data_IF_091987943919
#
_entry.id   IF_091987943919
#
_cell.length_a   1.000
_cell.length_b   1.000
_cell.length_c   1.000
_cell.angle_alpha   90.00
_cell.angle_beta   90.00
_cell.angle_gamma   90.00
#
_symmetry.space_group_name_H-M   'P 1'
#
loop_
_entity.id
_entity.type
_entity.pdbx_description
1 polymer ?
#
# COMPACT_ATOMS: atom_id res chain seq x y z
N UNK A 1 -11.03 1.14 2.09
CA UNK A 1 -9.63 1.36 1.24
C UNK A 1 -9.25 -0.40 1.02
N UNK A 2 -8.77 -1.00 2.19
CA UNK A 2 -7.89 -2.43 1.92
C UNK A 2 -8.77 -3.22 1.25
N UNK A 3 -10.78 -3.61 0.84
CA UNK A 3 -11.00 -4.51 0.40
C UNK A 3 -10.90 -3.89 -1.10
N UNK A 4 -10.61 -2.51 -1.47
CA UNK A 4 -10.28 -2.24 -3.37
C UNK A 4 -9.22 -2.87 -3.61
N UNK A 5 -8.03 -2.71 -2.50
CA UNK A 5 -6.82 -3.17 -2.46
C UNK A 5 -6.54 -4.66 -2.96
N UNK A 6 -7.43 -4.84 -2.16
CA UNK A 6 -7.44 -6.74 -1.88
C UNK A 6 -8.36 -7.01 -3.55
N UNK A 7 -9.11 -6.22 -3.75
CA UNK A 7 -10.15 -6.97 -5.14
C UNK A 7 -9.06 -6.57 -6.46
N UNK A 8 -8.31 -5.23 -6.35
CA UNK A 8 -7.22 -5.08 -7.27
C UNK A 8 -6.35 -5.76 -7.24
N UNK A 9 -5.47 -6.72 -6.46
CA UNK A 9 -4.65 -7.52 -6.56
C UNK A 9 -5.62 -8.96 -6.82
N UNK A 10 -6.52 -9.11 -6.59
CA UNK A 10 -7.00 -10.30 -7.08
C UNK A 10 -7.30 -10.15 -9.10
N UNK A 11 -7.78 -8.97 -9.04
CA UNK A 11 -8.25 -9.15 -10.64
C UNK A 11 -6.48 -9.11 -11.37
N UNK A 12 -5.47 -8.26 -11.05
CA UNK A 12 -4.37 -8.31 -11.18
C UNK A 12 -3.55 -10.04 -11.71
N UNK A 13 -3.67 -10.92 -10.57
CA UNK A 13 -3.48 -12.36 -10.43
C UNK A 13 -4.22 -12.95 -11.55
N UNK A 14 -5.70 -12.59 -11.51
CA UNK A 14 -6.69 -13.09 -12.51
C UNK A 14 -6.04 -12.76 -14.12
N UNK A 15 -5.77 -11.27 -14.42
CA UNK A 15 -5.01 -10.87 -15.73
C UNK A 15 -3.40 -11.51 -16.10
N UNK A 16 -2.94 -11.91 -15.10
CA UNK A 16 -1.84 -12.14 -15.16
C UNK A 16 -2.06 -13.38 -15.58
N UNK A 17 -2.57 -14.28 -15.05
CA UNK A 17 -2.82 -15.95 -15.39
C UNK A 17 -3.33 -15.92 -16.58
N UNK A 18 -4.46 -15.70 -16.76
CA UNK A 18 -5.52 -15.61 -18.38
C UNK A 18 -4.86 -15.02 -19.22
N UNK A 19 -4.34 -13.76 -18.98
CA UNK A 19 -3.60 -12.56 -20.08
C UNK A 19 -5.77 -12.10 -20.19
N UNK A 20 -5.86 -11.73 -19.52
CA UNK A 20 -7.27 -10.67 -19.90
C UNK A 20 -7.50 -9.98 -19.90
N UNK A 21 -7.01 -9.13 -20.64
CA UNK A 21 -7.09 -7.92 -20.87
C UNK A 21 -8.71 -6.79 -20.03
N UNK A 22 -9.62 -7.62 -19.80
CA UNK A 22 -11.01 -6.86 -18.99
C UNK A 22 -10.41 -6.92 -17.67
N UNK A 23 -9.63 -8.32 -17.14
CA UNK A 23 -9.17 -8.30 -16.10
C UNK A 23 -7.89 -6.87 -15.36
N UNK A 24 -7.15 -6.74 -16.23
CA UNK A 24 -6.71 -5.25 -16.49
C UNK A 24 -7.34 -4.23 -15.72
N UNK A 25 -8.50 -3.80 -16.89
CA UNK A 25 -9.45 -3.01 -16.83
C UNK A 25 -9.85 -2.87 -15.52
N UNK A 26 -10.87 -3.87 -14.87
CA UNK A 26 -11.13 -3.99 -14.12
C UNK A 26 -10.22 -4.02 -12.49
N UNK A 27 -9.20 -4.14 -12.49
CA UNK A 27 -7.81 -3.81 -11.78
C UNK A 27 -7.43 -2.29 -11.99
N UNK A 28 -7.74 -1.59 -12.76
CA UNK A 28 -7.16 -0.44 -12.97
C UNK A 28 -8.64 0.69 -12.51
N UNK A 29 -10.07 0.25 -12.45
CA UNK A 29 -11.20 0.88 -11.64
C UNK A 29 -10.93 0.56 -10.52
N UNK A 30 -10.88 -0.86 -9.96
CA UNK A 30 -10.68 -1.05 -8.61
C UNK A 30 -9.60 -0.12 -7.78
N UNK A 31 -8.86 0.33 -8.77
CA UNK A 31 -7.51 1.06 -8.01
C UNK A 31 -7.82 2.57 -8.19
N UNK A 32 -8.51 3.03 -8.82
CA UNK A 32 -8.93 4.35 -9.02
C UNK A 32 -9.99 4.67 -7.58
N UNK A 33 -10.88 3.72 -7.55
CA UNK A 33 -11.23 3.35 -6.18
C UNK A 33 -10.94 3.60 -5.29
N UNK A 34 -9.68 2.65 -5.39
CA UNK A 34 -8.71 2.96 -4.01
C UNK A 34 -8.59 4.14 -3.42
N UNK A 35 -8.43 5.08 -4.50
CA UNK A 35 -7.45 6.49 -4.22
C UNK A 35 -8.60 7.05 -3.42
N UNK A 36 -9.98 7.01 -3.90
CA UNK A 36 -11.04 8.02 -2.97
C UNK A 36 -10.58 7.94 -1.46
N UNK A 37 -11.23 6.79 -0.56
CA UNK A 37 -10.89 6.49 0.83
C UNK A 37 -9.48 7.18 1.16
N UNK A 38 -8.18 6.64 0.29
CA UNK A 38 -6.78 7.28 0.51
C UNK A 38 -6.67 8.67 0.96
N UNK A 39 -7.25 9.51 -0.12
CA UNK A 39 -7.39 10.53 -0.49
C UNK A 39 -8.12 11.06 1.17
N UNK A 40 -9.16 10.67 1.31
CA UNK A 40 -10.17 11.56 2.59
C UNK A 40 -9.37 10.91 3.45
N UNK A 41 -8.38 10.54 4.41
CA UNK A 41 -7.75 9.62 4.89
C UNK A 41 -6.59 10.86 4.95
N UNK A 42 -6.05 11.04 4.02
CA UNK A 42 -4.80 11.64 4.08
C UNK A 42 -5.28 13.06 4.05
N UNK A 43 -6.37 13.64 3.92
CA UNK A 43 -6.95 14.90 3.97
C UNK A 43 -7.36 15.14 5.45
N UNK A 44 -8.02 14.47 6.14
CA UNK A 44 -8.30 13.85 7.59
C UNK A 44 -7.26 14.21 8.76
N UNK A 45 -6.20 13.80 8.02
CA UNK A 45 -5.09 13.76 8.92
C UNK A 45 -4.12 15.14 8.98
N UNK A 46 -3.93 15.28 7.41
CA UNK A 46 -3.55 16.78 7.24
C UNK A 46 -3.92 17.91 7.96
N UNK A 47 -4.89 17.88 8.37
CA UNK A 47 -5.15 18.65 9.56
C UNK A 47 -4.69 18.82 11.32
N UNK A 48 -4.32 17.57 11.30
CA UNK A 48 -3.67 16.82 12.79
C UNK A 48 -2.27 16.72 12.49
N UNK A 49 -1.55 17.14 11.35
CA UNK A 49 -0.32 16.61 10.87
C UNK A 49 0.25 18.10 10.79
N UNK A 50 -0.46 19.13 10.74
CA UNK A 50 -0.30 20.23 10.33
C UNK A 50 -0.21 20.96 11.89
N UNK A 51 -0.58 20.51 12.67
CA UNK A 51 -0.57 21.14 14.36
C UNK A 51 0.68 21.45 14.58
N UNK A 52 1.07 22.31 15.30
CA UNK A 52 2.05 22.48 15.83
C UNK A 52 2.22 21.66 17.33
N UNK A 53 3.37 20.78 17.70
CA UNK A 53 3.68 20.08 18.82
C UNK A 53 3.18 20.49 19.92
N UNK A 54 2.78 21.63 20.34
CA UNK A 54 2.90 22.19 21.44
C UNK A 54 0.95 22.51 21.89
N UNK A 55 0.70 21.61 20.64
CA UNK A 55 -1.55 21.67 20.55
C UNK A 55 -1.66 20.67 20.50
N UNK A 56 -0.67 19.65 20.45
CA UNK A 56 -1.15 17.93 20.65
C UNK A 56 -0.84 17.62 21.94
N UNK A 57 -1.82 16.78 22.61
CA UNK A 57 -1.19 16.20 24.19
C UNK A 57 -0.48 15.31 23.76
N UNK A 58 0.58 14.78 24.96
CA UNK A 58 1.58 14.62 24.93
C UNK A 58 1.92 12.98 24.34
N UNK A 59 0.51 12.57 25.17
CA UNK A 59 -0.02 10.92 24.90
C UNK A 59 -0.36 11.22 23.61
N UNK A 60 -0.68 11.96 22.47
CA UNK A 60 -1.37 11.90 21.25
C UNK A 60 0.10 12.12 20.40
N UNK A 61 0.93 12.30 20.55
CA UNK A 61 1.82 12.69 19.76
C UNK A 61 3.06 11.60 20.05
N UNK A 62 2.95 10.68 21.10
CA UNK A 62 3.40 9.23 21.58
C UNK A 62 2.50 8.31 20.31
N UNK A 63 1.68 8.12 20.30
CA UNK A 63 0.86 7.28 19.73
C UNK A 63 1.26 7.46 18.33
N UNK A 64 1.02 8.39 17.82
CA UNK A 64 1.58 9.12 16.24
C UNK A 64 2.78 8.79 16.11
N UNK A 65 4.00 8.88 16.47
CA UNK A 65 5.00 8.60 16.44
C UNK A 65 5.34 7.11 16.39
N UNK A 66 4.99 6.29 17.32
CA UNK A 66 4.28 4.67 16.88
C UNK A 66 3.95 4.35 15.96
N UNK A 67 3.00 4.86 15.45
CA UNK A 67 2.19 4.33 14.34
C UNK A 67 3.12 4.96 13.19
N UNK A 68 3.39 5.50 13.08
CA UNK A 68 4.40 6.63 11.59
C UNK A 68 6.09 5.31 11.80
N UNK A 69 6.57 4.87 13.14
CA UNK A 69 6.97 3.89 13.05
C UNK A 69 7.52 2.91 12.52
N UNK A 70 6.24 2.09 13.18
CA UNK A 70 5.19 0.99 12.98
C UNK A 70 5.15 0.69 11.01
N UNK A 71 4.42 2.04 10.72
CA UNK A 71 4.43 2.10 9.24
C UNK A 71 5.41 2.43 8.45
N UNK A 72 6.47 2.85 9.10
CA UNK A 72 8.13 3.17 8.34
C UNK A 72 8.49 1.50 8.14
N UNK A 73 8.64 0.86 9.15
CA UNK A 73 8.73 -0.87 9.73
C UNK A 73 8.59 -1.22 8.85
N UNK A 74 7.31 -1.85 8.28
CA UNK A 74 6.32 -2.26 7.31
C UNK A 74 6.67 -1.58 5.87
N UNK A 75 6.86 -0.61 5.55
CA UNK A 75 7.06 -0.18 3.91
C UNK A 75 8.47 -0.65 3.70
N UNK A 76 9.07 -0.91 4.91
CA UNK A 76 10.65 -1.10 4.44
C UNK A 76 10.86 -2.83 4.30
N UNK A 77 10.00 -3.40 5.46
CA UNK A 77 9.89 -4.69 5.48
C UNK A 77 9.44 -4.92 4.04
N UNK A 78 8.66 -4.54 3.02
CA UNK A 78 7.88 -4.94 1.97
C UNK A 78 8.56 -4.47 0.75
N UNK A 79 9.72 -3.40 0.54
CA UNK A 79 10.76 -3.39 0.12
C UNK A 79 11.27 -4.12 -0.30
N UNK A 80 11.82 -4.40 0.91
CA UNK A 80 12.81 -5.68 1.08
C UNK A 80 12.46 -6.74 0.71
N UNK A 81 11.52 -7.38 1.05
CA UNK A 81 10.94 -8.36 0.72
C UNK A 81 10.65 -8.61 -0.81
N UNK A 82 10.29 -7.70 -1.57
CA UNK A 82 9.66 -7.60 -3.03
C UNK A 82 10.96 -6.99 -4.04
N UNK A 83 11.66 -6.72 -2.96
CA UNK A 83 13.02 -6.29 -3.78
C UNK A 83 14.29 -7.78 -4.01
N UNK A 84 13.94 -8.40 -2.78
CA UNK A 84 14.66 -9.84 -2.48
C UNK A 84 14.09 -10.68 -3.43
N UNK A 85 12.77 -10.76 -3.85
CA UNK A 85 11.92 -11.43 -4.32
C UNK A 85 11.94 -11.31 -6.03
N UNK A 86 12.13 -9.65 -6.25
CA UNK A 86 12.08 -9.32 -7.62
C UNK A 86 13.62 -9.65 -8.05
N UNK A 87 14.60 -9.75 -7.12
CA UNK A 87 16.13 -10.31 -7.66
C UNK A 87 16.14 -11.57 -8.01
N UNK A 88 16.03 -11.82 -6.99
CA UNK A 88 15.67 -13.88 -7.39
C UNK A 88 14.91 -14.58 -8.12
N UNK A 89 14.21 -13.95 -8.39
CA UNK A 89 12.74 -14.66 -9.75
C UNK A 89 13.12 -13.91 -11.05
N UNK A 90 13.60 -12.81 -10.90
CA UNK A 90 14.72 -11.91 -12.11
C UNK A 90 15.94 -12.66 -12.65
N UNK A 91 16.34 -13.05 -11.64
CA UNK A 91 17.62 -14.07 -11.77
C UNK A 91 17.26 -15.51 -12.74
N UNK A 92 16.36 -15.89 -11.90
CA UNK A 92 16.12 -17.44 -11.88
C UNK A 92 14.92 -17.56 -13.83
N UNK A 93 14.36 -16.58 -13.60
CA UNK A 93 13.36 -16.23 -15.03
C UNK A 93 14.02 -15.62 -16.27
N UNK A 94 14.65 -14.68 -15.75
CA UNK A 94 14.72 -13.90 -17.03
C UNK A 94 16.40 -13.91 -17.56
N UNK A 95 17.05 -14.97 -16.45
CA UNK A 95 18.31 -15.57 -17.38
C UNK A 95 19.77 -14.24 -18.25
N UNK A 96 19.27 -13.12 -17.31
CA UNK A 96 20.09 -12.09 -18.10
C UNK A 96 19.83 -10.71 -19.63
N UNK A 97 18.06 -11.01 -19.06
CA UNK A 97 17.45 -10.03 -20.57
C UNK A 97 15.47 -9.82 -20.29
N UNK A 98 15.07 -8.74 -19.41
CA UNK A 98 14.22 -8.77 -19.95
C UNK A 98 14.03 -8.44 -21.84
N UNK A 99 13.61 -9.67 -22.27
CA UNK A 99 13.07 -9.62 -23.78
C UNK A 99 11.75 -10.48 -23.82
N UNK A 100 10.55 -9.50 -24.31
CA UNK A 100 9.34 -10.95 -24.80
C UNK A 100 8.47 -10.19 -23.63
N UNK A 101 7.38 -11.30 -23.49
CA UNK A 101 6.02 -10.64 -23.15
C UNK A 101 5.93 -11.14 -21.65
N UNK A 102 6.82 -12.28 -21.42
CA UNK A 102 7.17 -12.95 -19.92
C UNK A 102 8.08 -11.91 -19.12
N UNK A 103 8.63 -10.91 -19.85
CA UNK A 103 9.49 -9.75 -19.07
C UNK A 103 8.80 -9.00 -18.72
N UNK A 104 7.53 -8.23 -19.69
CA UNK A 104 6.31 -7.41 -19.79
C UNK A 104 5.87 -7.96 -18.27
N UNK A 105 5.39 -9.08 -18.06
CA UNK A 105 4.22 -9.43 -17.00
C UNK A 105 4.83 -9.30 -15.73
N UNK A 106 6.06 -9.79 -15.77
CA UNK A 106 7.07 -9.61 -14.40
C UNK A 106 7.28 -8.20 -14.38
N UNK A 107 7.48 -7.34 -14.97
CA UNK A 107 7.56 -5.47 -14.60
C UNK A 107 6.73 -5.34 -14.12
N UNK A 108 5.40 -5.43 -14.70
CA UNK A 108 4.13 -5.38 -14.22
C UNK A 108 3.51 -5.82 -12.87
N UNK A 109 3.64 -6.54 -12.65
CA UNK A 109 3.65 -7.46 -11.66
C UNK A 109 4.48 -6.49 -10.50
N UNK A 110 5.75 -6.09 -11.08
CA UNK A 110 6.61 -5.88 -9.48
C UNK A 110 6.04 -4.11 -9.36
N UNK A 111 5.97 -3.56 -10.24
CA UNK A 111 5.34 -2.46 -10.23
C UNK A 111 4.13 -2.19 -9.34
N UNK A 112 3.18 -3.18 -9.63
CA UNK A 112 2.14 -3.64 -8.80
C UNK A 112 1.95 -3.45 -7.58
N UNK A 113 2.75 -4.45 -7.25
CA UNK A 113 3.65 -5.06 -5.59
C UNK A 113 3.62 -4.09 -5.13
N UNK A 114 4.71 -2.90 -5.59
CA UNK A 114 5.32 -1.74 -4.94
C UNK A 114 4.28 -0.63 -4.38
N UNK A 115 3.20 -0.77 -5.62
CA UNK A 115 1.87 0.42 -5.53
C UNK A 115 0.99 -0.30 -4.42
N UNK A 116 0.86 -1.73 -4.10
CA UNK A 116 0.31 -2.20 -2.60
C UNK A 116 0.82 -1.72 -1.56
N UNK A 117 2.03 -2.50 -1.56
CA UNK A 117 2.96 -2.16 -0.66
C UNK A 117 2.96 -0.60 -0.02
N UNK A 118 3.07 0.32 -0.79
CA UNK A 118 3.13 1.91 -0.39
C UNK A 118 1.30 2.22 0.07
N UNK A 119 0.65 1.85 -0.63
CA UNK A 119 -0.78 2.01 -0.19
C UNK A 119 -1.35 1.42 1.13
N UNK A 120 -0.68 0.47 1.75
CA UNK A 120 -1.14 -0.38 2.76
C UNK A 120 -0.20 0.25 4.31
N UNK A 121 1.04 0.90 3.04
CA UNK A 121 1.75 1.43 4.74
C UNK A 121 1.27 2.89 4.46
N UNK A 122 0.99 3.61 3.51
CA UNK A 122 0.96 5.12 3.68
C UNK A 122 -0.27 4.75 4.97
N UNK A 123 -1.64 4.18 4.71
CA UNK A 123 -2.71 4.17 5.77
C UNK A 123 -2.43 3.92 7.10
N UNK A 124 -1.54 2.78 7.19
CA UNK A 124 -1.53 2.60 8.73
C UNK A 124 -1.71 3.37 9.96
N UNK A 125 -0.73 4.47 9.58
CA UNK A 125 -0.66 5.83 10.86
C UNK A 125 -1.88 5.97 10.54
N UNK A 126 -3.14 6.23 9.71
CA UNK A 126 -4.24 6.90 9.22
C UNK A 126 -5.25 6.09 10.48
N UNK A 127 -4.95 4.72 9.43
CA UNK A 127 -5.89 3.69 10.67
C UNK A 127 -5.84 3.73 12.01
N UNK A 128 -4.31 3.58 12.30
CA UNK A 128 -3.90 3.42 13.74
C UNK A 128 -4.78 4.76 14.96
N UNK A 129 -4.39 5.46 14.26
CA UNK A 129 -4.76 7.18 14.88
C UNK A 129 -6.35 6.74 15.27
N UNK A 130 -7.15 6.52 13.79
CA UNK A 130 -8.30 6.27 14.31
C UNK A 130 -8.70 5.58 15.44
N UNK A 131 -7.96 4.13 15.46
CA UNK A 131 -8.71 3.36 16.30
C UNK A 131 -8.64 3.02 17.81
N UNK A 132 -7.14 4.13 17.86
CA UNK A 132 -6.92 4.42 18.88
C UNK A 132 -7.52 5.33 19.50
N UNK A 133 -8.15 6.22 19.05
CA UNK A 133 -8.99 7.51 19.59
C UNK A 133 -10.69 7.92 19.62
N UNK A 134 -10.81 6.37 18.73
CA UNK A 134 -12.10 6.53 18.17
C UNK A 134 -12.84 5.06 19.21
N UNK A 135 -12.23 4.65 20.44
CA UNK A 135 -12.47 3.05 21.22
C UNK A 135 -12.46 3.89 22.65
N UNK A 136 -12.15 5.55 22.23
CA UNK A 136 -12.73 6.17 24.00
C UNK A 136 -13.50 6.74 24.29
N UNK A 137 -14.67 6.05 23.42
CA UNK A 137 -16.37 6.91 23.58
C UNK A 137 -17.04 5.83 24.32
N UNK A 138 -16.51 4.73 25.20
CA UNK A 138 -17.34 3.85 26.28
C UNK A 138 -16.64 3.66 27.22
N UNK A 139 -16.47 4.33 28.29
CA UNK A 139 -16.52 3.97 29.78
C UNK A 139 -17.33 5.56 30.69
#
# INVERSE_FOLDING_TARGET
MYGCVAVSAIFLILALAISSYWALLGMSIAMVLSCIPWTILRVSIDSKDRKPLSSLDEYEARVLDQWRRKAFQLSNAFLFAGGLVTLLVGNWFLGGGITGTIGTKYLLGAGYYLLFSYFISATLPAVGYALTFNQNSED
#
